data_IF_752054808107
#
_entry.id   IF_752054808107
#
_cell.length_a   1.000
_cell.length_b   1.000
_cell.length_c   1.000
_cell.angle_alpha   90.00
_cell.angle_beta   90.00
_cell.angle_gamma   90.00
#
_symmetry.space_group_name_H-M   'P 1'
#
loop_
_entity.id
_entity.type
_entity.pdbx_description
1 polymer ?
#
# COMPACT_ATOMS: atom_id res chain seq x y z
N UNK A 1 -48.06 -39.96 -72.87
CA UNK A 1 -47.32 -40.50 -71.33
C UNK A 1 -46.20 -39.84 -70.53
N UNK A 2 -45.73 -39.56 -69.11
CA UNK A 2 -44.64 -38.91 -68.60
C UNK A 2 -43.26 -38.87 -69.66
N UNK A 3 -42.71 -38.09 -69.35
CA UNK A 3 -41.72 -37.50 -68.79
C UNK A 3 -40.09 -37.72 -69.08
N UNK A 4 -38.85 -37.40 -68.45
CA UNK A 4 -37.99 -36.51 -69.24
C UNK A 4 -36.60 -37.03 -69.28
N UNK A 5 -35.77 -35.94 -70.14
CA UNK A 5 -34.17 -35.82 -69.50
C UNK A 5 -33.40 -35.04 -70.76
N UNK A 6 -33.13 -34.51 -70.39
CA UNK A 6 -31.85 -33.86 -69.97
C UNK A 6 -31.10 -31.95 -70.20
N UNK A 7 -30.84 -31.14 -69.95
CA UNK A 7 -29.82 -30.47 -69.84
C UNK A 7 -28.64 -29.89 -69.00
N UNK A 8 -27.76 -30.06 -68.76
CA UNK A 8 -26.98 -29.10 -67.63
C UNK A 8 -26.42 -29.39 -66.76
N UNK A 9 -25.35 -29.75 -65.82
CA UNK A 9 -24.41 -29.80 -64.82
C UNK A 9 -23.29 -29.43 -64.83
N UNK A 10 -23.07 -28.05 -65.32
CA UNK A 10 -21.55 -27.57 -65.18
C UNK A 10 -21.87 -25.84 -64.72
N UNK A 11 -21.08 -26.08 -63.14
CA UNK A 11 -21.13 -24.67 -62.72
C UNK A 11 -21.00 -24.30 -61.57
N UNK A 12 -21.61 -25.33 -60.45
CA UNK A 12 -21.81 -24.65 -59.00
C UNK A 12 -20.78 -25.68 -58.22
N UNK A 13 -19.56 -25.86 -58.65
CA UNK A 13 -18.58 -26.70 -58.14
C UNK A 13 -17.23 -26.37 -57.40
N UNK A 14 -17.37 -25.30 -58.29
CA UNK A 14 -15.94 -24.09 -57.77
C UNK A 14 -15.52 -23.57 -56.78
N UNK A 15 -17.01 -22.91 -56.70
CA UNK A 15 -17.03 -22.45 -55.23
C UNK A 15 -17.27 -22.23 -54.08
N UNK A 16 -17.62 -23.39 -54.05
CA UNK A 16 -18.30 -24.03 -52.58
C UNK A 16 -16.44 -24.46 -51.77
N UNK A 17 -15.98 -24.71 -52.44
CA UNK A 17 -14.09 -25.80 -52.00
C UNK A 17 -13.68 -24.69 -51.93
N UNK A 18 -13.67 -23.29 -52.46
CA UNK A 18 -12.80 -22.28 -52.41
C UNK A 18 -13.57 -21.76 -51.11
N UNK A 19 -14.60 -21.25 -50.70
CA UNK A 19 -14.75 -20.43 -49.22
C UNK A 19 -14.32 -21.91 -47.91
N UNK A 20 -14.20 -23.03 -48.30
CA UNK A 20 -13.87 -24.04 -47.35
C UNK A 20 -12.45 -23.82 -47.29
N UNK A 21 -11.58 -23.68 -48.31
CA UNK A 21 -10.23 -23.34 -48.32
C UNK A 21 -9.76 -22.45 -47.88
N UNK A 22 -10.01 -21.10 -47.82
CA UNK A 22 -10.12 -19.92 -47.27
C UNK A 22 -10.43 -19.93 -45.62
N UNK A 23 -11.84 -20.77 -45.50
CA UNK A 23 -11.83 -20.56 -43.40
C UNK A 23 -10.92 -21.08 -43.20
N UNK A 24 -10.46 -22.75 -43.93
CA UNK A 24 -9.23 -23.60 -43.47
C UNK A 24 -7.75 -22.71 -43.03
N UNK A 25 -7.23 -22.07 -43.84
CA UNK A 25 -6.49 -21.31 -43.80
C UNK A 25 -6.58 -20.08 -42.83
N UNK A 26 -7.76 -19.77 -42.78
CA UNK A 26 -8.06 -18.47 -41.35
C UNK A 26 -8.00 -19.36 -40.12
N UNK A 27 -8.04 -20.42 -39.81
CA UNK A 27 -8.30 -21.37 -38.62
C UNK A 27 -7.07 -21.64 -38.65
N UNK A 28 -6.16 -22.11 -39.40
CA UNK A 28 -4.85 -22.51 -39.58
C UNK A 28 -4.02 -20.75 -38.70
N UNK A 29 -3.89 -19.78 -39.18
CA UNK A 29 -3.60 -18.65 -39.06
C UNK A 29 -4.11 -18.29 -37.67
N UNK A 30 -5.50 -18.52 -37.13
CA UNK A 30 -5.64 -18.50 -35.96
C UNK A 30 -4.90 -19.32 -34.76
N UNK A 31 -4.64 -20.59 -35.09
CA UNK A 31 -4.42 -21.60 -34.63
C UNK A 31 -2.94 -21.44 -34.35
N UNK A 32 -2.14 -20.83 -35.26
CA UNK A 32 -0.63 -20.43 -35.56
C UNK A 32 -0.13 -19.19 -34.53
N UNK A 33 -1.58 -18.28 -34.53
CA UNK A 33 -1.45 -17.01 -33.74
C UNK A 33 -1.32 -17.10 -32.00
N UNK A 34 -2.80 -18.27 -31.68
CA UNK A 34 -2.48 -18.68 -30.80
C UNK A 34 -1.38 -19.54 -29.91
N UNK A 35 -0.90 -20.62 -30.74
CA UNK A 35 0.38 -21.43 -30.50
C UNK A 35 1.44 -19.81 -30.26
N UNK A 36 2.01 -18.86 -31.21
CA UNK A 36 2.88 -17.79 -30.67
C UNK A 36 2.63 -17.49 -29.15
N UNK A 37 1.34 -16.93 -29.32
CA UNK A 37 0.77 -16.42 -27.69
C UNK A 37 1.05 -17.24 -26.93
N UNK A 38 0.65 -18.75 -26.60
CA UNK A 38 1.21 -19.34 -25.77
C UNK A 38 2.75 -19.65 -25.74
N UNK A 39 3.32 -20.30 -26.90
CA UNK A 39 4.30 -20.29 -26.40
C UNK A 39 5.40 -18.69 -26.24
N UNK A 40 5.01 -17.78 -26.55
CA UNK A 40 5.59 -16.53 -25.57
C UNK A 40 5.49 -16.41 -24.10
N UNK A 41 4.26 -16.93 -23.66
CA UNK A 41 3.85 -17.32 -22.50
C UNK A 41 5.00 -17.94 -21.76
N UNK A 42 5.33 -19.42 -22.52
CA UNK A 42 5.98 -20.22 -21.90
C UNK A 42 7.26 -20.22 -21.64
N UNK A 43 7.79 -18.97 -22.46
CA UNK A 43 8.80 -18.37 -22.34
C UNK A 43 9.02 -17.92 -21.28
N UNK A 44 8.76 -17.28 -21.15
CA UNK A 44 8.29 -16.63 -19.61
C UNK A 44 8.27 -17.70 -17.88
N UNK A 45 7.88 -18.76 -18.72
CA UNK A 45 8.13 -19.82 -17.37
C UNK A 45 9.53 -21.02 -17.14
N UNK A 46 10.20 -20.86 -18.23
CA UNK A 46 11.08 -21.88 -18.08
C UNK A 46 12.26 -21.20 -18.51
N UNK A 47 13.58 -21.44 -17.19
CA UNK A 47 14.69 -21.37 -17.10
C UNK A 47 15.62 -21.93 -18.45
N UNK A 48 16.83 -20.90 -18.68
CA UNK A 48 17.70 -20.91 -18.51
C UNK A 48 18.66 -19.74 -18.38
N UNK A 49 19.68 -19.86 -17.52
CA UNK A 49 20.63 -18.65 -17.19
C UNK A 49 21.68 -18.72 -18.14
N UNK A 50 22.13 -17.99 -18.78
CA UNK A 50 23.21 -17.38 -19.92
C UNK A 50 23.47 -17.31 -21.23
N UNK A 51 22.52 -16.12 -21.44
CA UNK A 51 22.34 -15.35 -22.57
C UNK A 51 21.67 -14.39 -23.52
N UNK A 52 21.11 -13.68 -21.84
CA UNK A 52 20.54 -12.49 -22.09
C UNK A 52 21.39 -11.67 -22.30
N UNK A 53 22.63 -11.24 -22.39
CA UNK A 53 23.96 -10.15 -22.61
C UNK A 53 23.86 -10.53 -24.08
N UNK A 54 23.60 -11.03 -24.73
CA UNK A 54 24.13 -11.69 -26.50
C UNK A 54 22.43 -11.05 -27.37
N UNK A 55 21.25 -11.44 -26.65
CA UNK A 55 20.06 -10.95 -27.42
C UNK A 55 19.92 -9.76 -27.05
N UNK A 56 20.22 -9.04 -25.96
CA UNK A 56 20.10 -7.56 -25.84
C UNK A 56 20.92 -6.73 -26.79
N UNK A 57 22.15 -6.84 -26.98
CA UNK A 57 22.97 -6.34 -28.65
C UNK A 57 22.18 -6.67 -29.58
N UNK A 58 21.90 -7.87 -29.75
CA UNK A 58 21.19 -8.32 -31.38
C UNK A 58 19.51 -7.76 -31.37
N UNK A 59 19.28 -7.13 -30.42
CA UNK A 59 18.14 -6.41 -30.18
C UNK A 59 18.26 -4.48 -30.69
N UNK A 60 19.32 -4.42 -30.19
CA UNK A 60 19.88 -3.04 -30.47
C UNK A 60 20.36 -2.56 -31.45
N UNK A 61 20.75 -3.89 -32.12
CA UNK A 61 21.57 -3.37 -33.68
C UNK A 61 20.62 -3.45 -34.94
N UNK A 62 19.39 -4.51 -34.04
CA UNK A 62 17.99 -4.36 -35.20
C UNK A 62 17.41 -3.14 -35.26
N UNK A 63 17.19 -2.95 -33.91
CA UNK A 63 16.35 -1.11 -33.74
C UNK A 63 17.66 -0.31 -34.24
N UNK A 64 19.01 -0.40 -34.47
CA UNK A 64 19.53 0.97 -34.93
C UNK A 64 19.61 0.48 -36.81
N UNK A 65 19.73 -0.66 -36.78
CA UNK A 65 19.55 -0.60 -38.17
C UNK A 65 18.03 -0.54 -39.04
N UNK A 66 17.15 -0.57 -38.59
CA UNK A 66 15.87 -0.21 -38.46
C UNK A 66 15.88 1.29 -39.03
N UNK A 67 16.06 2.04 -37.77
CA UNK A 67 15.68 3.76 -37.74
C UNK A 67 16.72 4.30 -38.74
N UNK A 68 18.16 3.61 -39.00
CA UNK A 68 18.66 4.07 -40.53
C UNK A 68 17.94 3.83 -41.38
N UNK A 69 17.58 2.68 -42.17
CA UNK A 69 16.73 2.76 -43.09
C UNK A 69 15.19 3.58 -43.26
N UNK A 70 14.62 3.72 -41.98
CA UNK A 70 13.36 4.51 -42.08
C UNK A 70 13.51 6.32 -42.51
N UNK A 71 15.33 6.37 -41.84
CA UNK A 71 15.86 7.68 -42.17
C UNK A 71 16.41 7.92 -43.63
N UNK A 72 16.97 6.85 -44.46
CA UNK A 72 16.84 7.07 -45.57
C UNK A 72 15.88 6.82 -47.00
N UNK A 73 14.98 6.28 -46.11
CA UNK A 73 13.82 6.16 -46.84
C UNK A 73 12.61 7.57 -46.83
N UNK A 74 13.05 8.44 -46.10
CA UNK A 74 12.20 9.53 -45.03
C UNK A 74 13.04 10.36 -46.52
N UNK A 75 14.47 10.82 -46.54
CA UNK A 75 15.39 11.23 -47.27
C UNK A 75 15.55 11.32 -48.89
N UNK A 76 14.85 10.52 -49.11
CA UNK A 76 14.43 10.33 -50.90
C UNK A 76 13.02 10.82 -51.19
N UNK A 77 12.72 12.09 -51.53
CA UNK A 77 11.90 12.98 -51.27
C UNK A 77 10.55 12.33 -52.33
N UNK A 78 9.44 12.25 -52.08
CA UNK A 78 8.38 12.02 -52.00
C UNK A 78 7.76 12.68 -53.31
N UNK A 79 8.22 13.41 -54.10
CA UNK A 79 8.07 14.32 -54.96
C UNK A 79 8.38 13.99 -56.55
N UNK A 80 8.72 12.91 -56.88
CA UNK A 80 8.97 12.52 -57.99
C UNK A 80 8.85 10.97 -58.44
N UNK A 81 7.87 10.54 -57.87
CA UNK A 81 7.07 9.07 -58.03
C UNK A 81 5.63 8.72 -57.97
N UNK A 82 5.70 7.70 -59.32
CA UNK A 82 4.19 7.74 -59.36
C UNK A 82 3.43 6.79 -58.49
N UNK A 83 2.36 7.25 -58.60
CA UNK A 83 1.26 7.00 -57.35
C UNK A 83 1.52 5.79 -56.89
N UNK A 84 1.01 4.46 -57.25
CA UNK A 84 1.48 3.60 -56.68
C UNK A 84 2.56 3.10 -56.23
N UNK A 85 3.83 3.55 -56.56
CA UNK A 85 5.05 3.41 -56.28
C UNK A 85 5.25 4.15 -54.78
N UNK A 86 4.56 4.80 -54.85
CA UNK A 86 4.21 5.96 -53.55
C UNK A 86 3.40 5.42 -52.07
N UNK A 87 2.36 5.18 -52.87
CA UNK A 87 1.88 4.21 -51.93
C UNK A 87 2.37 2.43 -51.27
N UNK A 88 2.79 2.06 -51.78
CA UNK A 88 4.15 0.96 -51.58
C UNK A 88 5.02 1.48 -50.81
N UNK A 89 5.52 2.50 -50.66
CA UNK A 89 6.34 2.96 -49.68
C UNK A 89 6.18 3.41 -48.64
N UNK A 90 4.61 4.29 -49.04
CA UNK A 90 4.26 4.52 -47.77
C UNK A 90 4.08 3.08 -46.57
N UNK A 91 3.09 1.91 -47.07
CA UNK A 91 2.99 1.14 -46.38
C UNK A 91 4.25 0.60 -46.04
N UNK A 92 5.16 0.95 -46.62
CA UNK A 92 6.83 0.12 -45.45
C UNK A 92 6.66 0.39 -44.71
N UNK A 93 6.90 2.00 -45.18
CA UNK A 93 6.98 2.98 -44.12
C UNK A 93 6.54 2.84 -42.49
N UNK A 94 4.84 2.77 -43.20
CA UNK A 94 4.52 2.60 -41.46
C UNK A 94 4.54 0.81 -40.94
N UNK A 95 4.89 0.37 -41.95
CA UNK A 95 4.96 -1.93 -41.18
C UNK A 95 6.54 -1.23 -41.07
N UNK A 96 7.72 -0.81 -40.90
CA UNK A 96 8.63 -0.65 -40.22
C UNK A 96 8.67 0.52 -39.01
N UNK A 97 8.01 1.15 -38.61
CA UNK A 97 7.60 2.37 -37.43
C UNK A 97 6.75 1.45 -36.83
N UNK A 98 5.89 0.61 -37.23
CA UNK A 98 4.93 -0.49 -36.39
C UNK A 98 5.84 -1.07 -35.40
N UNK A 99 6.92 -2.09 -36.48
CA UNK A 99 7.71 -2.75 -35.51
C UNK A 99 8.71 -2.19 -34.74
N UNK A 100 9.40 -1.17 -35.13
CA UNK A 100 10.43 -0.41 -33.90
C UNK A 100 9.07 0.00 -32.67
N UNK A 101 8.05 0.44 -32.76
CA UNK A 101 7.26 0.65 -31.44
C UNK A 101 6.91 -0.62 -30.69
N UNK A 102 6.79 -1.80 -31.56
CA UNK A 102 6.62 -3.29 -30.55
C UNK A 102 7.77 -3.64 -29.84
N UNK A 103 9.45 -3.29 -30.32
CA UNK A 103 10.45 -3.63 -30.43
C UNK A 103 10.85 -2.66 -29.02
N UNK A 104 10.24 -0.92 -29.03
CA UNK A 104 10.61 -0.13 -27.87
C UNK A 104 9.93 -0.99 -27.10
N UNK A 105 8.62 -1.01 -27.23
CA UNK A 105 7.81 -1.74 -26.03
C UNK A 105 8.26 -2.96 -25.17
N UNK A 106 9.26 -3.40 -25.65
CA UNK A 106 10.14 -4.82 -25.10
C UNK A 106 11.06 -4.14 -24.38
N UNK A 107 12.18 -3.46 -24.89
CA UNK A 107 13.40 -2.89 -24.82
C UNK A 107 12.85 -2.66 -23.02
N UNK A 108 11.88 -1.47 -22.46
CA UNK A 108 11.32 -1.41 -21.49
C UNK A 108 11.26 -2.11 -20.26
N UNK A 109 11.36 -3.31 -20.66
CA UNK A 109 11.87 -4.79 -19.54
C UNK A 109 12.79 -4.47 -19.40
N UNK A 110 14.05 -4.04 -20.31
CA UNK A 110 15.88 -4.40 -20.01
C UNK A 110 15.91 -3.36 -19.22
N UNK A 111 16.52 -3.90 -17.76
CA UNK A 111 16.74 -2.05 -16.95
C UNK A 111 18.76 -2.51 -17.69
N UNK A 112 18.84 -1.09 -18.05
CA UNK A 112 20.22 -1.00 -18.35
C UNK A 112 21.12 -1.39 -17.05
N UNK A 113 21.76 -2.59 -17.16
CA UNK A 113 22.87 -2.91 -16.29
C UNK A 113 24.21 -2.58 -17.05
N UNK A 114 23.95 -0.86 -16.55
CA UNK A 114 25.50 -0.66 -16.89
C UNK A 114 26.66 -0.88 -15.45
N UNK A 115 27.46 -2.03 -15.79
CA UNK A 115 28.52 -2.24 -14.91
C UNK A 115 29.25 -0.97 -15.02
N UNK A 116 29.13 -0.65 -13.55
CA UNK A 116 30.36 0.43 -13.16
C UNK A 116 31.30 -0.17 -12.46
N UNK A 117 32.61 -0.48 -12.85
CA UNK A 117 33.83 -0.66 -12.63
C UNK A 117 33.98 0.34 -11.15
N UNK A 118 34.39 -0.43 -10.04
CA UNK A 118 34.68 0.38 -8.86
C UNK A 118 36.36 0.09 -9.03
N UNK A 119 37.30 1.36 -9.66
CA UNK A 119 38.11 1.53 -9.00
C UNK A 119 38.45 2.75 -7.94
N UNK A 120 38.80 2.58 -7.03
CA UNK A 120 39.04 3.68 -5.74
C UNK A 120 39.40 5.35 -6.23
N UNK A 121 38.62 6.32 -6.07
CA UNK A 121 39.08 7.22 -5.06
C UNK A 121 38.19 8.16 -4.21
N UNK A 122 38.49 8.35 -2.78
CA UNK A 122 37.76 8.81 -2.62
C UNK A 122 38.22 10.21 -1.97
N UNK A 123 37.44 11.07 -2.12
CA UNK A 123 37.19 12.34 -1.11
C UNK A 123 35.90 12.64 -0.73
N UNK A 124 35.49 13.41 0.47
CA UNK A 124 34.06 13.68 1.02
C UNK A 124 33.24 14.68 -0.01
N UNK A 125 31.79 14.09 0.09
CA UNK A 125 30.87 15.54 0.59
C UNK A 125 30.14 14.40 1.28
N UNK A 126 28.56 15.02 2.27
CA UNK A 126 27.81 14.64 2.65
C UNK A 126 26.84 12.88 2.11
N UNK A 127 26.34 12.43 2.61
CA UNK A 127 25.59 11.77 2.32
C UNK A 127 24.32 12.05 1.61
N UNK A 128 24.25 11.82 0.26
CA UNK A 128 22.98 11.80 -0.06
C UNK A 128 22.39 10.43 -0.18
N UNK A 129 21.12 10.23 0.73
CA UNK A 129 20.55 9.01 0.25
C UNK A 129 19.95 8.53 -1.21
N UNK A 130 19.82 6.85 -1.17
CA UNK A 130 19.57 6.43 -2.61
C UNK A 130 18.49 6.94 -2.60
N UNK A 131 17.55 8.11 -1.76
CA UNK A 131 15.95 7.63 -2.32
C UNK A 131 15.74 8.85 -3.00
N UNK A 132 16.39 9.90 -3.20
CA UNK A 132 16.16 11.35 -4.70
C UNK A 132 15.99 10.67 -5.80
N UNK A 133 16.09 9.57 -6.33
CA UNK A 133 15.84 8.81 -7.53
C UNK A 133 14.91 8.43 -7.63
N UNK A 134 14.09 7.70 -6.68
CA UNK A 134 12.79 7.43 -6.43
C UNK A 134 11.89 7.83 -6.85
N UNK A 135 11.62 8.92 -6.89
CA UNK A 135 10.79 9.86 -7.41
C UNK A 135 9.99 10.31 -8.40
N UNK A 136 11.42 10.36 -9.00
CA UNK A 136 11.41 10.86 -11.16
C UNK A 136 10.82 9.05 -11.38
N UNK A 137 11.06 8.22 -10.86
CA UNK A 137 10.87 6.56 -11.43
C UNK A 137 9.78 6.50 -11.10
N UNK A 138 8.96 6.92 -9.94
CA UNK A 138 7.18 6.14 -9.44
C UNK A 138 6.68 7.04 -10.24
N UNK A 139 6.75 8.46 -10.64
CA UNK A 139 6.03 9.16 -11.71
C UNK A 139 5.93 8.59 -12.87
N UNK A 140 7.30 8.33 -13.41
CA UNK A 140 7.14 7.59 -14.41
C UNK A 140 6.43 6.08 -14.47
N UNK A 141 5.98 5.14 -13.42
CA UNK A 141 5.21 3.94 -13.10
C UNK A 141 3.27 4.38 -13.30
N UNK A 142 3.58 5.84 -12.11
CA UNK A 142 2.01 6.13 -12.62
C UNK A 142 1.89 6.54 -13.85
N UNK A 143 2.34 6.69 -14.89
CA UNK A 143 1.75 7.37 -16.06
C UNK A 143 1.55 6.14 -17.03
N UNK A 144 2.22 4.89 -16.43
CA UNK A 144 1.59 3.67 -16.88
C UNK A 144 -0.29 3.46 -17.12
N UNK A 145 -0.65 4.16 -15.56
CA UNK A 145 -2.07 3.62 -15.47
C UNK A 145 -2.70 4.87 -16.86
N UNK A 146 -3.66 4.32 -17.32
CA UNK A 146 -4.74 5.44 -17.87
C UNK A 146 -5.69 6.30 -16.72
N UNK A 147 -5.82 4.86 -15.82
CA UNK A 147 -7.29 5.68 -14.55
C UNK A 147 -6.47 6.90 -13.69
N UNK A 148 -7.30 8.06 -13.48
CA UNK A 148 -6.85 8.45 -13.05
C UNK A 148 -6.88 8.25 -11.18
N UNK A 149 -7.98 8.05 -10.82
CA UNK A 149 -7.92 7.48 -9.63
C UNK A 149 -6.37 6.18 -8.84
N UNK A 150 -6.20 5.36 -9.89
CA UNK A 150 -5.14 4.10 -9.90
C UNK A 150 -3.70 5.32 -9.89
N UNK A 151 -3.87 6.57 -10.81
CA UNK A 151 -2.40 7.16 -11.08
C UNK A 151 -1.84 7.95 -10.10
N UNK A 152 -3.15 8.69 -8.86
CA UNK A 152 -3.91 8.83 -7.83
C UNK A 152 -2.83 8.18 -6.32
N UNK A 153 -3.83 7.48 -6.62
CA UNK A 153 -3.13 6.18 -5.53
C UNK A 153 -1.60 5.84 -5.61
N UNK A 154 -0.83 5.25 -6.81
CA UNK A 154 0.16 5.20 -7.03
C UNK A 154 1.65 5.91 -6.73
N UNK A 155 1.12 6.85 -7.33
CA UNK A 155 1.63 7.94 -6.69
C UNK A 155 2.60 8.26 -5.30
N UNK A 156 3.80 8.53 -5.05
CA UNK A 156 4.21 8.63 -3.26
C UNK A 156 3.68 10.18 -3.07
N UNK A 157 3.10 9.97 -1.78
CA UNK A 157 2.39 10.74 -0.92
C UNK A 157 3.68 11.66 0.65
N UNK A 158 4.15 12.43 -0.02
CA UNK A 158 5.24 13.33 0.09
C UNK A 158 4.54 13.84 1.85
N UNK A 159 5.64 13.61 2.57
CA UNK A 159 4.95 14.56 4.33
C UNK A 159 5.23 15.66 3.77
N UNK A 160 3.62 16.47 4.50
CA UNK A 160 4.10 17.81 4.50
C UNK A 160 4.75 18.96 5.08
N UNK A 161 5.50 18.09 6.53
CA UNK A 161 6.79 18.89 6.88
C UNK A 161 8.09 18.60 6.57
N UNK A 162 8.33 17.96 5.16
CA UNK A 162 9.20 17.88 4.96
C UNK A 162 10.40 17.26 5.50
N UNK A 163 9.90 16.30 6.63
CA UNK A 163 10.81 15.37 7.37
C UNK A 163 10.51 13.64 7.12
N UNK A 164 11.12 13.48 7.79
CA UNK A 164 10.82 11.78 8.08
C UNK A 164 9.57 11.75 8.77
N UNK A 165 8.50 11.13 8.31
CA UNK A 165 7.36 10.41 9.29
C UNK A 165 7.81 9.55 10.35
N UNK A 166 7.06 9.48 11.53
CA UNK A 166 7.32 8.67 12.69
C UNK A 166 7.85 7.08 12.29
N UNK A 167 7.59 6.56 11.11
CA UNK A 167 7.85 5.19 10.36
C UNK A 167 9.45 5.24 9.95
N UNK A 168 9.83 6.22 9.75
CA UNK A 168 11.15 6.31 9.22
C UNK A 168 11.26 6.71 7.51
N UNK A 169 10.14 7.19 7.22
CA UNK A 169 9.61 7.49 5.68
C UNK A 169 9.89 8.99 5.35
N UNK A 170 10.22 9.18 4.31
CA UNK A 170 10.18 10.60 3.99
C UNK A 170 8.85 10.93 3.05
N UNK A 171 8.20 9.92 3.11
CA UNK A 171 7.02 9.78 2.26
C UNK A 171 5.90 8.45 2.74
N UNK A 172 4.72 8.69 2.03
CA UNK A 172 3.65 7.23 2.40
C UNK A 172 3.69 6.49 0.66
N UNK A 173 4.16 5.29 0.68
CA UNK A 173 4.39 4.68 -0.91
C UNK A 173 3.12 3.52 -0.81
N UNK A 174 1.87 3.72 -1.51
CA UNK A 174 0.73 2.75 -1.85
C UNK A 174 1.55 1.05 -1.77
N UNK A 175 0.30 0.64 -1.11
CA UNK A 175 0.51 -0.91 -1.15
C UNK A 175 0.32 -1.22 -2.40
N UNK A 176 0.93 -1.15 -3.31
CA UNK A 176 1.13 -2.15 -5.02
C UNK A 176 2.73 -2.58 -5.24
N UNK A 177 2.81 -3.79 -5.50
CA UNK A 177 3.54 -4.59 -5.85
C UNK A 177 4.59 -3.79 -6.73
N UNK A 178 4.85 -2.64 -7.30
CA UNK A 178 5.68 -1.98 -8.02
C UNK A 178 6.54 -1.76 -6.85
N UNK A 179 6.54 -1.15 -5.69
CA UNK A 179 6.94 -0.35 -5.08
C UNK A 179 8.32 -2.20 -4.67
N UNK A 180 8.70 -2.96 -4.56
CA UNK A 180 9.20 -4.16 -4.65
C UNK A 180 9.50 -4.64 -5.91
N UNK A 181 9.53 -4.04 -6.70
CA UNK A 181 10.79 -3.95 -7.77
C UNK A 181 11.51 -2.67 -7.51
N UNK A 182 11.49 -2.01 -7.19
CA UNK A 182 12.43 -1.00 -6.71
C UNK A 182 13.07 -1.55 -5.46
N UNK A 183 12.46 -2.30 -4.71
CA UNK A 183 12.76 -2.90 -3.20
C UNK A 183 13.64 -4.00 -4.08
N UNK A 184 13.93 -4.38 -5.11
CA UNK A 184 14.43 -5.64 -5.62
C UNK A 184 15.41 -6.25 -4.73
N UNK A 185 16.61 -5.53 -4.26
CA UNK A 185 17.39 -6.54 -3.48
C UNK A 185 16.93 -6.94 -2.16
N UNK A 186 16.60 -5.83 -1.38
CA UNK A 186 15.81 -6.01 -0.01
C UNK A 186 14.64 -6.95 0.02
N UNK A 187 14.04 -7.20 -1.32
CA UNK A 187 12.84 -8.36 -1.20
C UNK A 187 13.70 -9.51 -1.50
N UNK A 188 14.72 -9.72 -2.63
CA UNK A 188 15.67 -11.09 -2.73
C UNK A 188 16.30 -11.48 -1.38
N UNK A 189 16.85 -10.48 -0.62
CA UNK A 189 17.04 -10.75 0.79
C UNK A 189 16.17 -11.38 2.06
N UNK A 190 14.86 -10.80 2.11
CA UNK A 190 14.15 -11.33 2.54
C UNK A 190 13.38 -12.79 1.87
N UNK A 191 13.21 -13.11 0.77
CA UNK A 191 13.21 -14.03 0.02
C UNK A 191 14.14 -15.31 0.21
N UNK A 192 15.53 -15.06 0.33
CA UNK A 192 16.57 -15.92 0.78
C UNK A 192 16.22 -16.79 1.95
N UNK A 193 15.61 -17.69 1.73
CA UNK A 193 15.70 -19.00 3.02
C UNK A 193 14.95 -20.68 1.87
N UNK A 194 15.25 -21.38 2.96
CA UNK A 194 15.10 -22.40 2.31
C UNK A 194 13.60 -22.85 2.67
N UNK A 195 12.48 -23.40 1.28
CA UNK A 195 11.53 -24.26 2.02
C UNK A 195 11.47 -24.95 2.86
N UNK A 196 10.53 -24.97 3.98
CA UNK A 196 10.37 -25.79 5.08
C UNK A 196 11.56 -25.56 6.11
N UNK A 197 12.29 -25.12 5.96
CA UNK A 197 13.22 -24.04 7.31
C UNK A 197 12.71 -22.85 7.43
N UNK A 198 13.57 -22.67 9.38
CA UNK A 198 12.87 -21.71 9.49
C UNK A 198 13.14 -20.26 9.48
N UNK A 199 12.43 -19.10 9.17
CA UNK A 199 12.93 -17.79 8.69
C UNK A 199 13.54 -17.02 9.36
N UNK A 200 14.77 -15.99 8.67
CA UNK A 200 15.31 -15.55 9.24
C UNK A 200 14.75 -14.61 10.10
N UNK A 201 15.54 -13.92 11.39
CA UNK A 201 15.19 -13.42 12.23
C UNK A 201 14.74 -11.56 11.73
N UNK A 202 14.31 -11.03 10.83
CA UNK A 202 14.82 -10.44 9.71
C UNK A 202 13.14 -9.33 10.11
N UNK A 203 12.66 -8.94 11.06
CA UNK A 203 11.19 -8.80 11.51
C UNK A 203 11.33 -7.22 10.60
N UNK A 204 12.65 -6.44 10.72
CA UNK A 204 12.90 -4.93 10.88
C UNK A 204 13.28 -4.98 8.77
N UNK A 205 13.36 -5.86 8.55
CA UNK A 205 13.14 -5.90 6.64
C UNK A 205 11.80 -5.84 6.37
N UNK A 206 11.22 -7.12 6.88
CA UNK A 206 9.59 -7.10 6.00
C UNK A 206 9.32 -6.07 6.83
N UNK A 207 9.35 -5.11 8.15
CA UNK A 207 8.70 -3.96 8.32
C UNK A 207 9.45 -2.80 7.29
N UNK A 208 10.40 -2.22 6.80
CA UNK A 208 11.46 -1.51 5.98
C UNK A 208 10.56 -1.90 4.93
N UNK A 209 10.48 -3.24 3.81
CA UNK A 209 9.49 -3.66 2.89
C UNK A 209 8.08 -2.92 2.97
N UNK A 210 7.17 -3.25 3.84
CA UNK A 210 5.74 -2.96 4.25
C UNK A 210 5.21 -1.47 3.84
N UNK A 211 6.77 -0.94 4.86
CA UNK A 211 6.66 0.74 5.29
C UNK A 211 6.67 1.61 3.98
N UNK A 212 7.84 0.85 3.19
CA UNK A 212 7.84 1.48 1.44
C UNK A 212 6.87 1.09 0.60
N UNK A 213 5.94 0.43 1.01
CA UNK A 213 4.53 -0.14 -0.10
C UNK A 213 5.27 -1.20 -1.07
N UNK A 214 6.09 -2.07 -0.81
CA UNK A 214 6.61 -3.28 -0.78
C UNK A 214 5.36 -4.17 0.21
N UNK A 215 4.02 -4.49 -0.59
CA UNK A 215 3.37 -5.56 0.46
C UNK A 215 1.87 -5.69 -0.88
N UNK A 216 1.58 -7.18 -0.25
CA UNK A 216 1.62 -8.16 0.14
C UNK A 216 3.18 -8.52 0.65
N UNK A 217 3.67 -8.62 1.18
CA UNK A 217 5.14 -9.64 1.73
C UNK A 217 4.90 -11.13 0.80
N UNK A 218 5.55 -11.72 -0.23
CA UNK A 218 5.13 -13.28 -0.19
C UNK A 218 5.67 -14.10 0.40
N UNK A 219 6.76 -14.07 1.73
CA UNK A 219 7.18 -14.89 2.90
C UNK A 219 6.21 -15.68 3.28
N UNK A 220 5.65 -17.11 2.77
CA UNK A 220 4.78 -18.04 3.21
C UNK A 220 5.60 -19.38 3.47
N UNK A 221 6.20 -19.57 3.32
CA UNK A 221 6.92 -21.59 2.80
C UNK A 221 8.04 -21.35 4.35
N UNK A 222 7.85 -20.61 5.12
CA UNK A 222 9.35 -20.87 6.17
C UNK A 222 8.72 -20.95 7.25
N UNK A 223 9.34 -21.63 8.11
CA UNK A 223 8.17 -21.77 10.13
C UNK A 223 8.98 -20.43 10.76
N UNK A 224 7.57 -19.59 11.08
CA UNK A 224 8.14 -18.31 12.25
C UNK A 224 9.37 -18.91 12.90
N UNK A 225 10.24 -17.96 13.23
CA UNK A 225 10.78 -18.21 14.91
C UNK A 225 9.70 -18.13 16.22
N UNK A 226 9.66 -18.99 16.47
CA UNK A 226 9.00 -18.74 18.58
C UNK A 226 10.36 -18.14 19.25
N UNK A 227 9.73 -17.33 20.49
CA UNK A 227 10.92 -17.20 21.56
C UNK A 227 11.33 -18.59 21.77
N UNK A 228 12.66 -18.35 22.64
CA UNK A 228 13.51 -20.11 22.69
C UNK A 228 12.26 -20.63 24.54
N UNK A 229 12.47 -19.90 25.04
CA UNK A 229 11.20 -19.92 26.08
C UNK A 229 10.09 -19.69 25.92
N UNK A 230 8.72 -20.58 26.30
CA UNK A 230 7.59 -19.58 26.26
C UNK A 230 6.64 -20.36 27.90
N UNK A 231 6.32 -19.00 28.80
CA UNK A 231 5.78 -19.14 29.61
C UNK A 231 4.31 -19.39 29.36
N UNK A 232 3.59 -20.09 30.32
CA UNK A 232 1.87 -19.64 30.21
C UNK A 232 1.71 -18.32 30.57
N UNK A 233 0.93 -17.58 29.71
CA UNK A 233 0.03 -16.29 29.52
C UNK A 233 -1.01 -16.05 30.80
N UNK A 234 -1.07 -15.01 31.51
CA UNK A 234 -1.62 -15.00 32.43
C UNK A 234 -2.71 -14.99 32.01
N UNK A 235 -3.79 -14.78 33.10
CA UNK A 235 -5.15 -15.02 32.96
C UNK A 235 -6.29 -14.01 31.95
N UNK A 236 -7.08 -13.73 31.60
CA UNK A 236 -7.30 -13.14 30.54
C UNK A 236 -7.11 -11.18 31.64
N UNK A 237 -8.31 -11.48 32.65
CA UNK A 237 -8.89 -10.74 33.61
C UNK A 237 -7.29 -10.29 34.48
N UNK A 238 -6.45 -10.90 34.18
CA UNK A 238 -4.67 -10.09 34.80
C UNK A 238 -4.01 -9.54 33.86
N UNK A 239 -4.12 -10.28 32.35
CA UNK A 239 -2.93 -10.22 31.69
C UNK A 239 -3.36 -8.63 30.74
N UNK A 240 -4.24 -7.78 30.68
CA UNK A 240 -5.15 -6.82 30.55
C UNK A 240 -4.15 -5.52 30.62
N UNK A 241 -3.99 -5.49 32.34
CA UNK A 241 -2.92 -4.46 32.89
C UNK A 241 -1.82 -4.98 34.04
N UNK A 242 -1.39 -6.43 33.51
CA UNK A 242 0.28 -7.05 33.69
C UNK A 242 0.65 -7.04 32.89
N UNK A 243 2.52 -6.30 32.89
CA UNK A 243 3.35 -6.95 32.12
C UNK A 243 3.58 -8.15 31.60
N UNK A 244 3.43 -8.48 30.59
CA UNK A 244 3.45 -9.98 30.21
C UNK A 244 5.20 -10.91 30.71
N UNK A 245 4.88 -11.52 30.49
CA UNK A 245 6.69 -12.19 31.18
C UNK A 245 8.01 -12.14 29.64
N UNK A 246 8.83 -11.68 29.94
CA UNK A 246 9.59 -10.81 28.94
C UNK A 246 10.03 -12.14 28.30
N UNK A 247 9.85 -13.50 28.34
CA UNK A 247 11.04 -14.91 27.94
C UNK A 247 9.66 -14.94 26.64
N UNK A 248 8.06 -14.24 26.38
CA UNK A 248 7.44 -14.89 25.48
C UNK A 248 7.56 -13.55 24.56
N UNK A 249 8.49 -12.46 24.75
CA UNK A 249 9.04 -11.92 23.68
C UNK A 249 10.28 -12.28 23.13
N UNK A 250 10.78 -12.09 21.32
CA UNK A 250 11.72 -12.01 21.01
C UNK A 250 12.35 -10.65 20.74
N UNK A 251 13.22 -10.95 21.68
CA UNK A 251 13.87 -8.89 21.90
C UNK A 251 14.85 -8.75 20.90
N UNK A 252 15.42 -9.53 19.78
CA UNK A 252 16.06 -9.24 18.54
C UNK A 252 15.53 -7.91 17.81
N UNK A 253 17.17 -7.31 17.77
CA UNK A 253 16.99 -6.16 16.91
C UNK A 253 16.15 -5.21 17.80
N UNK A 254 15.98 -5.45 18.68
CA UNK A 254 15.22 -3.64 19.96
C UNK A 254 16.57 -3.53 20.55
N UNK A 255 16.21 -2.58 21.11
CA UNK A 255 17.31 -1.87 22.42
C UNK A 255 16.82 -2.01 23.24
N UNK A 256 15.93 -2.18 23.77
CA UNK A 256 15.35 -2.84 25.41
C UNK A 256 15.53 -3.96 25.31
N UNK A 257 15.75 -4.83 26.45
CA UNK A 257 15.47 -6.66 26.31
C UNK A 257 14.73 -7.41 27.11
N UNK A 258 13.15 -6.20 27.74
CA UNK A 258 12.20 -6.47 28.51
C UNK A 258 11.46 -5.70 28.59
N UNK A 259 10.35 -5.61 29.14
CA UNK A 259 9.38 -4.78 29.71
C UNK A 259 9.53 -3.65 29.92
N UNK A 260 10.42 -4.35 31.63
CA UNK A 260 10.92 -3.10 32.72
C UNK A 260 11.74 -2.14 31.89
N UNK A 261 12.56 -2.19 30.66
CA UNK A 261 13.51 -1.45 30.79
C UNK A 261 12.65 -0.10 29.40
N UNK A 262 11.57 -0.60 28.92
CA UNK A 262 10.90 0.06 28.15
C UNK A 262 9.90 0.92 28.79
N UNK A 263 9.26 0.64 30.13
CA UNK A 263 8.38 1.51 31.25
C UNK A 263 9.60 2.20 31.88
N UNK A 264 10.56 2.72 31.60
CA UNK A 264 11.61 3.34 32.71
C UNK A 264 11.56 4.76 31.71
N UNK A 265 11.13 5.66 32.63
CA UNK A 265 11.10 6.98 31.58
C UNK A 265 12.70 7.51 31.67
N UNK A 266 13.56 6.93 32.29
CA UNK A 266 15.07 7.56 32.03
C UNK A 266 15.62 6.82 30.09
N UNK A 267 14.61 6.29 29.50
CA UNK A 267 15.76 5.55 27.98
C UNK A 267 14.63 6.12 27.30
N UNK A 268 15.44 7.37 26.35
CA UNK A 268 14.40 7.29 25.45
C UNK A 268 14.71 6.09 24.28
N UNK A 269 14.29 4.57 24.54
CA UNK A 269 14.24 3.80 23.83
C UNK A 269 13.21 3.26 23.18
N UNK A 270 11.89 3.40 23.00
CA UNK A 270 11.03 3.21 22.81
C UNK A 270 10.59 3.96 21.50
N UNK A 271 9.47 3.71 21.17
CA UNK A 271 8.30 5.01 20.43
C UNK A 271 8.19 6.37 21.07
N UNK A 272 8.76 7.34 20.29
CA UNK A 272 8.64 8.64 21.39
C UNK A 272 7.53 9.23 21.52
N UNK A 273 6.44 8.55 20.76
CA UNK A 273 4.93 8.96 21.04
C UNK A 273 4.33 8.41 22.03
N UNK A 274 4.63 7.06 22.14
CA UNK A 274 4.59 6.30 23.26
C UNK A 274 5.21 5.76 24.01
N UNK A 275 5.95 6.91 24.74
CA UNK A 275 7.04 6.84 25.95
C UNK A 275 6.43 6.20 27.01
N UNK A 276 5.26 6.34 27.47
CA UNK A 276 5.07 5.71 28.76
C UNK A 276 3.47 4.77 28.64
N UNK A 277 3.69 4.77 27.38
CA UNK A 277 2.81 3.07 26.76
C UNK A 277 3.03 1.73 27.50
N UNK A 278 4.40 1.74 27.94
CA UNK A 278 4.44 0.53 28.54
C UNK A 278 4.32 0.60 30.70
N UNK A 279 4.02 1.91 31.12
CA UNK A 279 3.62 1.99 32.44
C UNK A 279 2.15 1.86 32.14
N UNK A 280 1.82 0.40 32.42
CA UNK A 280 0.24 -0.16 32.44
C UNK A 280 -0.17 0.42 33.74
N UNK A 281 0.06 0.48 34.69
CA UNK A 281 -0.75 0.55 35.95
C UNK A 281 -1.14 2.32 36.61
N UNK A 282 0.31 2.97 35.76
CA UNK A 282 -0.15 4.50 36.20
C UNK A 282 -0.17 5.32 35.17
N UNK A 283 -0.20 5.23 33.66
CA UNK A 283 -0.26 5.75 32.97
C UNK A 283 -1.83 5.09 31.73
N UNK A 284 -1.40 4.01 31.62
CA UNK A 284 -2.58 3.40 30.34
C UNK A 284 -3.96 3.21 31.41
N UNK A 285 -3.56 2.98 32.69
CA UNK A 285 -5.21 2.01 33.09
C UNK A 285 -5.67 3.81 33.27
N UNK A 286 -5.44 4.72 33.61
CA UNK A 286 -6.23 5.66 34.25
C UNK A 286 -7.10 6.41 32.35
N UNK A 287 -6.46 6.01 31.29
CA UNK A 287 -6.93 6.78 30.25
C UNK A 287 -8.25 6.22 29.60
N UNK A 288 -8.91 7.14 29.65
CA UNK A 288 -10.50 6.91 28.57
C UNK A 288 -11.37 6.48 30.08
N UNK A 289 -10.59 6.41 31.40
CA UNK A 289 -11.95 6.07 32.72
C UNK A 289 -12.33 7.18 33.50
N UNK A 290 -11.00 8.03 33.51
CA UNK A 290 -11.02 9.70 34.44
C UNK A 290 -10.42 10.50 33.24
N UNK A 291 -11.35 11.89 33.48
CA UNK A 291 -10.43 12.99 33.11
C UNK A 291 -9.43 13.27 33.70
N UNK A 292 -8.17 13.18 33.15
CA UNK A 292 -6.63 13.51 33.25
C UNK A 292 -6.53 14.70 33.06
N UNK A 293 -6.45 15.91 33.70
CA UNK A 293 -5.79 17.32 33.68
C UNK A 293 -7.00 18.10 33.28
N UNK A 294 -7.75 18.80 34.41
CA UNK A 294 -8.72 19.60 34.67
C UNK A 294 -7.82 21.18 34.50
N UNK A 295 -7.50 21.44 33.06
CA UNK A 295 -7.16 22.82 33.09
C UNK A 295 -8.38 23.57 33.87
N UNK A 296 -7.49 23.78 35.58
CA UNK A 296 -8.21 24.59 35.86
C UNK A 296 -8.94 26.24 35.46
N UNK A 297 -8.49 26.68 34.67
CA UNK A 297 -8.64 27.71 34.43
C UNK A 297 -9.84 27.85 32.67
N UNK A 298 -9.93 26.59 32.10
CA UNK A 298 -10.65 26.69 31.00
C UNK A 298 -12.70 25.58 31.26
N UNK A 299 -12.47 24.94 31.90
CA UNK A 299 -13.92 23.96 32.38
C UNK A 299 -13.92 22.63 30.92
N UNK A 300 -12.73 22.63 30.08
CA UNK A 300 -12.90 21.85 28.49
C UNK A 300 -11.66 20.84 29.17
N UNK A 301 -11.78 19.63 28.73
CA UNK A 301 -11.35 18.84 28.78
C UNK A 301 -10.77 18.36 27.50
N UNK A 302 -9.92 17.53 27.31
CA UNK A 302 -9.51 17.27 25.73
C UNK A 302 -9.46 15.86 25.68
N UNK A 303 -10.18 14.88 26.77
CA UNK A 303 -10.59 13.45 25.95
C UNK A 303 -11.83 13.41 26.67
N UNK A 304 -12.51 12.42 25.45
CA UNK A 304 -13.52 11.63 25.35
C UNK A 304 -13.75 10.55 26.23
N UNK A 305 -14.58 10.29 27.43
CA UNK A 305 -14.69 8.83 28.29
C UNK A 305 -15.40 7.82 27.23
N UNK A 306 -14.81 6.56 27.53
CA UNK A 306 -15.36 5.64 26.72
C UNK A 306 -16.35 5.41 27.44
N UNK A 307 -17.24 5.41 28.28
CA UNK A 307 -18.60 5.65 28.69
C UNK A 307 -19.39 6.77 27.61
N UNK A 308 -18.99 7.95 27.32
CA UNK A 308 -19.91 8.93 26.78
C UNK A 308 -19.86 8.65 25.30
N UNK A 309 -18.62 7.78 25.04
CA UNK A 309 -18.78 7.55 23.44
C UNK A 309 -19.96 6.35 23.42
N UNK A 310 -19.78 5.04 24.23
CA UNK A 310 -20.02 4.08 24.36
C UNK A 310 -22.28 4.49 24.38
N UNK A 311 -22.49 5.37 25.03
CA UNK A 311 -23.66 5.80 25.22
C UNK A 311 -24.42 7.00 24.39
N UNK A 312 -23.39 7.36 22.98
CA UNK A 312 -23.90 7.50 21.80
C UNK A 312 -24.71 6.93 21.01
N UNK A 313 -24.44 5.44 21.26
CA UNK A 313 -25.10 4.45 20.58
C UNK A 313 -24.94 3.03 21.64
N UNK A 314 -25.98 2.88 22.84
CA UNK A 314 -25.97 2.16 23.98
C UNK A 314 -26.18 0.79 23.25
N UNK A 315 -25.95 -0.31 23.64
CA UNK A 315 -25.49 -1.38 23.39
C UNK A 315 -25.28 -1.47 21.67
N UNK A 316 -24.97 -0.73 20.82
CA UNK A 316 -24.80 -1.28 19.35
C UNK A 316 -23.57 -1.41 18.78
N UNK A 317 -22.65 -0.69 19.86
CA UNK A 317 -21.39 -0.84 19.67
C UNK A 317 -20.78 -2.31 20.24
N UNK A 318 -20.05 -3.05 18.97
CA UNK A 318 -19.48 -4.35 19.80
C UNK A 318 -18.64 -4.94 18.98
N UNK A 319 -17.93 -4.52 17.63
CA UNK A 319 -16.58 -4.77 17.29
C UNK A 319 -16.08 -3.08 16.07
N UNK A 320 -15.10 -3.37 16.62
CA UNK A 320 -14.27 -1.84 16.10
C UNK A 320 -12.80 -2.22 15.81
N UNK A 321 -11.60 -1.42 15.40
CA UNK A 321 -10.65 -1.03 14.79
C UNK A 321 -9.96 -0.16 15.47
N UNK A 322 -8.67 -0.03 16.58
CA UNK A 322 -7.86 0.88 17.04
C UNK A 322 -6.74 0.84 15.81
N UNK A 323 -6.67 1.47 15.15
CA UNK A 323 -5.81 2.07 14.15
C UNK A 323 -4.70 3.18 14.82
N UNK A 324 -3.58 3.08 16.07
CA UNK A 324 -3.28 3.20 16.88
C UNK A 324 -1.85 2.35 17.41
N UNK A 325 -1.03 3.50 17.20
CA UNK A 325 0.58 2.58 17.83
C UNK A 325 0.85 2.91 18.94
N UNK A 326 0.52 1.45 19.96
CA UNK A 326 0.42 1.46 21.40
C UNK A 326 0.27 -0.20 21.77
N UNK A 327 0.26 -0.44 23.11
CA UNK A 327 0.42 -1.27 23.69
C UNK A 327 -1.29 -1.95 23.74
N UNK A 328 -1.98 -1.62 23.18
CA UNK A 328 -3.72 -2.37 22.57
C UNK A 328 -4.15 -1.48 24.06
N UNK A 329 -4.03 -0.80 24.57
CA UNK A 329 -4.96 0.18 25.88
C UNK A 329 -6.93 0.57 25.24
N UNK A 330 -6.63 1.21 24.61
CA UNK A 330 -8.12 1.39 23.87
C UNK A 330 -8.65 -0.52 23.76
N UNK A 331 -8.01 -1.32 23.36
CA UNK A 331 -8.85 -2.84 23.35
C UNK A 331 -8.93 -3.34 24.18
N UNK A 332 -8.13 -3.35 25.18
CA UNK A 332 -8.08 -3.54 26.55
C UNK A 332 -9.43 -2.62 27.41
N UNK A 333 -9.57 -1.48 27.05
CA UNK A 333 -10.78 -1.09 27.92
C UNK A 333 -11.81 -1.18 27.22
N UNK A 334 -12.31 -1.27 26.12
CA UNK A 334 -13.46 -1.53 25.42
C UNK A 334 -13.74 -3.49 25.83
N UNK A 335 -12.66 -4.06 25.85
CA UNK A 335 -13.05 -5.75 26.20
C UNK A 335 -13.64 -5.48 27.92
N UNK A 336 -12.94 -4.64 28.15
CA UNK A 336 -13.66 -5.04 29.53
C UNK A 336 -15.41 -4.75 29.55
N UNK A 337 -15.60 -3.86 28.39
CA UNK A 337 -17.02 -3.33 28.11
C UNK A 337 -17.66 -4.22 27.29
N UNK A 338 -17.04 -5.81 27.26
CA UNK A 338 -17.15 -6.93 26.21
C UNK A 338 -17.82 -6.11 24.24
N UNK A 339 -16.78 -5.52 24.07
CA UNK A 339 -16.50 -4.91 22.80
C UNK A 339 -15.02 -5.85 22.34
N UNK A 340 -15.18 -6.07 21.22
CA UNK A 340 -14.24 -6.52 20.56
C UNK A 340 -13.40 -5.51 19.84
N UNK A 341 -12.55 -5.10 20.05
CA UNK A 341 -11.03 -4.57 19.59
C UNK A 341 -9.88 -5.33 18.31
N UNK A 342 -9.94 -4.80 17.23
CA UNK A 342 -8.90 -4.75 16.47
C UNK A 342 -7.71 -4.10 16.46
N UNK A 343 -6.38 -4.24 17.25
CA UNK A 343 -5.67 -3.05 16.67
C UNK A 343 -4.59 -3.38 16.20
N UNK A 344 -4.59 -2.08 14.98
CA UNK A 344 -3.48 -2.06 13.97
C UNK A 344 -2.33 -1.38 14.35
N UNK A 345 -1.31 -2.16 14.40
CA UNK A 345 0.08 -1.59 14.24
C UNK A 345 1.20 -2.19 13.65
N UNK A 346 2.39 -1.31 13.94
CA UNK A 346 3.80 -1.54 13.75
C UNK A 346 4.60 -1.61 14.56
N UNK A 347 6.03 -2.54 14.64
CA UNK A 347 7.10 -2.18 15.51
C UNK A 347 7.65 -1.60 15.46
N UNK A 348 7.37 -0.50 16.15
CA UNK A 348 8.23 0.97 16.31
C UNK A 348 9.28 1.19 17.75
N UNK A 349 10.62 0.39 17.72
CA UNK A 349 11.40 0.27 18.78
C UNK A 349 10.77 -0.58 19.84
N UNK A 350 9.98 -0.92 20.21
CA UNK A 350 9.66 -1.86 20.91
C UNK A 350 8.63 -2.95 19.88
N UNK A 351 7.84 -4.35 21.06
CA UNK A 351 7.53 -5.12 20.33
C UNK A 351 6.04 -5.01 20.97
N UNK A 352 4.97 -4.49 19.82
CA UNK A 352 3.64 -3.71 19.94
C UNK A 352 3.03 -4.90 19.55
N UNK A 353 3.41 -5.38 18.16
CA UNK A 353 2.19 -6.57 18.35
C UNK A 353 1.88 -7.96 19.25
N UNK A 354 3.26 -7.95 19.60
CA UNK A 354 3.72 -9.14 21.08
C UNK A 354 3.25 -9.01 22.09
N UNK A 355 3.06 -7.85 21.96
CA UNK A 355 2.34 -7.00 23.67
C UNK A 355 0.89 -6.95 23.79
N UNK A 356 0.30 -6.70 22.58
CA UNK A 356 -1.02 -7.01 22.61
C UNK A 356 -1.63 -8.21 22.49
N UNK A 357 -1.07 -9.44 21.87
CA UNK A 357 -1.45 -10.45 22.11
C UNK A 357 -1.00 -11.23 23.49
N UNK A 358 -0.40 -10.32 23.85
CA UNK A 358 -0.28 -11.48 25.03
C UNK A 358 -0.39 -10.77 26.47
N UNK A 359 -1.49 -9.58 25.99
CA UNK A 359 -3.07 -8.99 26.64
C UNK A 359 -4.04 -10.12 26.28
N UNK A 360 -3.93 -10.88 25.66
CA UNK A 360 -5.23 -11.50 24.66
C UNK A 360 -6.04 -10.68 24.14
N UNK A 361 -5.48 -9.58 23.33
CA UNK A 361 -6.00 -9.13 22.60
C UNK A 361 -5.63 -9.71 21.13
N UNK A 362 -6.31 -8.65 20.20
CA UNK A 362 -5.86 -8.70 18.67
C UNK A 362 -5.41 -7.83 17.68
N UNK A 363 -3.87 -7.87 17.82
CA UNK A 363 -3.26 -7.29 16.57
C UNK A 363 -3.48 -7.89 15.36
N UNK A 364 -2.84 -6.68 15.24
CA UNK A 364 -3.47 -6.64 13.45
C UNK A 364 -1.98 -6.04 12.72
N UNK A 365 -0.91 -6.53 11.94
CA UNK A 365 0.07 -6.01 11.88
C UNK A 365 0.45 -5.26 10.28
N UNK A 366 0.03 -3.87 10.06
CA UNK A 366 -0.46 -3.36 9.13
C UNK A 366 -0.11 -1.65 9.46
N UNK A 367 0.20 -1.66 8.00
CA UNK A 367 0.99 0.26 7.88
C UNK A 367 -0.52 1.16 7.45
N UNK A 368 -0.73 2.36 7.69
CA UNK A 368 -1.29 3.58 7.00
C UNK A 368 -1.37 3.26 5.14
N UNK A 369 -0.24 2.49 4.86
CA UNK A 369 -0.57 2.58 3.17
C UNK A 369 -1.13 1.46 2.50
N UNK A 370 -1.78 0.33 3.42
CA UNK A 370 -2.12 -0.42 3.42
C UNK A 370 -4.37 -0.72 3.08
N UNK A 371 -4.74 -0.63 2.30
CA UNK A 371 -6.47 -0.83 2.43
C UNK A 371 -6.42 -1.60 3.44
N UNK A 372 -7.59 -1.58 4.16
CA UNK A 372 -7.99 -1.97 5.44
C UNK A 372 -8.46 -3.77 5.09
N UNK A 373 -7.88 -4.64 5.80
CA UNK A 373 -8.41 -5.96 5.30
C UNK A 373 -9.32 -6.37 6.00
N UNK A 374 -10.64 -5.63 6.36
CA UNK A 374 -12.03 -5.84 6.70
C UNK A 374 -12.98 -5.52 5.27
N UNK A 375 -13.85 -6.86 5.57
CA UNK A 375 -15.14 -5.94 4.44
C UNK A 375 -16.03 -5.44 4.70
N UNK A 376 -16.80 -4.58 3.65
CA UNK A 376 -17.42 -2.94 4.09
C UNK A 376 -18.51 -3.37 5.04
N UNK A 377 -18.64 -2.31 5.54
CA UNK A 377 -19.80 -1.95 6.55
C UNK A 377 -19.98 -3.71 7.60
N UNK A 378 -18.31 -3.20 8.55
CA UNK A 378 -18.13 -4.69 8.74
C UNK A 378 -18.46 -4.11 10.44
N UNK A 379 -17.75 -3.22 11.19
CA UNK A 379 -17.38 -2.11 11.92
C UNK A 379 -18.33 -1.23 12.85
N UNK A 380 -18.33 -1.11 14.09
CA UNK A 380 -19.24 -0.31 14.92
C UNK A 380 -18.60 0.70 14.97
N UNK A 381 -17.34 0.63 15.31
CA UNK A 381 -16.84 2.00 15.78
C UNK A 381 -15.04 2.05 15.29
N UNK A 382 -14.30 2.63 14.46
CA UNK A 382 -12.79 3.22 14.44
C UNK A 382 -12.32 4.21 15.49
N UNK A 383 -11.43 3.59 15.73
CA UNK A 383 -10.81 4.81 16.99
C UNK A 383 -9.09 4.94 16.31
N UNK A 384 -8.96 6.17 16.49
CA UNK A 384 -7.14 6.45 16.27
C UNK A 384 -6.77 7.57 17.46
N UNK A 385 -5.50 7.31 17.97
CA UNK A 385 -4.88 8.30 19.06
C UNK A 385 -3.26 8.66 18.50
N UNK A 386 -2.92 9.91 18.76
CA UNK A 386 -1.62 10.23 18.38
C UNK A 386 -0.93 9.80 16.87
N UNK A 387 -1.68 9.18 16.11
CA UNK A 387 -1.53 8.21 15.07
C UNK A 387 -1.44 9.24 13.63
N UNK A 388 -2.80 9.73 13.24
CA UNK A 388 -3.31 10.64 12.40
C UNK A 388 -2.18 11.80 13.14
N UNK A 389 -1.23 13.20 12.07
CA UNK A 389 -1.19 14.16 12.85
C UNK A 389 -0.87 14.94 11.72
N UNK A 390 0.23 16.25 11.58
CA UNK A 390 -0.11 17.06 11.09
C UNK A 390 1.24 17.13 9.28
N UNK A 391 1.87 15.36 9.97
CA UNK A 391 2.62 15.20 8.81
C UNK A 391 1.57 14.53 7.78
N UNK A 392 0.75 14.18 7.75
CA UNK A 392 0.17 13.59 6.46
C UNK A 392 -0.45 14.33 5.40
N UNK A 393 -0.68 14.03 4.82
CA UNK A 393 -0.74 14.07 3.25
C UNK A 393 -2.32 14.72 2.84
N UNK A 394 -3.04 15.38 2.42
CA UNK A 394 -4.32 15.53 2.48
C UNK A 394 -5.09 14.36 1.54
N UNK A 395 -4.03 14.17 0.54
CA UNK A 395 -4.85 13.13 -0.79
C UNK A 395 -4.96 11.73 -0.12
N UNK A 396 -3.42 11.55 0.94
CA UNK A 396 -3.58 10.48 1.52
C UNK A 396 -4.83 10.42 2.69
N UNK A 397 -4.79 11.46 3.55
CA UNK A 397 -5.93 11.47 4.30
C UNK A 397 -7.09 11.33 3.95
N UNK A 398 -7.57 11.37 2.30
CA UNK A 398 -8.76 11.04 1.62
C UNK A 398 -8.92 10.02 1.56
N UNK A 399 -8.08 9.04 1.48
CA UNK A 399 -7.85 7.88 0.78
C UNK A 399 -7.91 7.04 2.20
N UNK A 400 -7.12 7.35 3.38
CA UNK A 400 -7.59 6.83 4.22
C UNK A 400 -8.84 6.82 5.05
N UNK A 401 -9.55 8.34 5.39
CA UNK A 401 -11.19 8.28 5.12
C UNK A 401 -11.89 7.03 4.25
N UNK A 402 -12.09 7.57 3.29
CA UNK A 402 -12.66 6.82 2.58
C UNK A 402 -12.44 5.35 2.77
N UNK A 403 -11.67 4.52 2.93
CA UNK A 403 -11.15 3.15 3.19
C UNK A 403 -11.84 3.17 5.19
N UNK A 404 -11.79 3.97 5.37
CA UNK A 404 -12.57 3.91 6.49
C UNK A 404 -13.87 3.88 7.15
N UNK A 405 -14.74 4.92 6.12
CA UNK A 405 -16.19 4.56 5.62
C UNK A 405 -16.69 3.33 4.94
N UNK A 406 -15.70 2.87 4.14
CA UNK A 406 -16.17 1.61 3.69
C UNK A 406 -16.09 0.60 4.66
N UNK A 407 -15.33 0.52 5.50
CA UNK A 407 -15.41 -0.28 6.76
C UNK A 407 -16.60 -0.39 8.09
N UNK A 408 -16.87 0.83 7.87
CA UNK A 408 -18.12 1.16 9.20
C UNK A 408 -18.73 0.85 8.84
N UNK A 409 -20.38 0.66 9.76
CA UNK A 409 -21.79 0.21 9.23
C UNK A 409 -22.12 1.09 8.73
N UNK A 410 -23.35 1.59 8.65
CA UNK A 410 -24.24 2.55 8.25
C UNK A 410 -24.49 2.84 10.26
N UNK A 411 -24.06 4.69 10.46
CA UNK A 411 -23.91 4.83 11.57
C UNK A 411 -23.34 4.13 12.38
N UNK A 412 -22.12 4.11 12.27
CA UNK A 412 -20.64 3.95 12.99
C UNK A 412 -19.97 5.05 13.45
N UNK A 413 -19.23 4.96 14.66
CA UNK A 413 -18.65 5.95 14.98
C UNK A 413 -17.19 6.07 14.79
N UNK A 414 -16.97 7.58 14.17
CA UNK A 414 -15.20 8.06 13.89
C UNK A 414 -15.09 8.31 14.85
N UNK A 415 -14.00 7.64 15.76
CA UNK A 415 -13.52 8.84 16.85
C UNK A 415 -11.88 9.22 16.70
N UNK A 416 -11.52 10.22 16.30
CA UNK A 416 -10.43 10.51 16.40
C UNK A 416 -9.88 11.25 18.01
N UNK A 417 -9.20 10.75 18.47
CA UNK A 417 -8.50 11.53 19.63
C UNK A 417 -6.96 12.27 19.49
N UNK A 418 -6.78 13.04 19.96
CA UNK A 418 -5.31 13.87 19.87
C UNK A 418 -4.39 13.87 18.74
N UNK A 419 -5.66 14.37 17.51
CA UNK A 419 -5.14 14.46 16.53
C UNK A 419 -4.35 16.42 16.03
N UNK A 420 -2.91 15.74 16.14
CA UNK A 420 -1.85 16.59 15.97
C UNK A 420 -1.76 17.92 14.52
N UNK A 421 -1.87 18.93 14.77
CA UNK A 421 -1.86 20.02 13.57
C UNK A 421 -1.20 21.36 14.06
N UNK A 422 -0.69 21.62 12.99
CA UNK A 422 -0.11 23.71 13.15
C UNK A 422 -1.63 23.96 12.69
N UNK A 423 -1.61 25.27 13.88
CA UNK A 423 -2.76 26.11 13.49
C UNK A 423 -3.26 26.55 12.21
N UNK A 424 -2.51 26.75 11.24
CA UNK A 424 -2.56 27.31 10.32
C UNK A 424 -3.41 26.11 9.40
N UNK A 425 -2.96 24.92 9.91
CA UNK A 425 -3.37 23.75 8.79
C UNK A 425 -4.92 23.15 9.30
N UNK A 426 -5.43 23.72 10.54
CA UNK A 426 -6.18 23.26 11.37
C UNK A 426 -7.49 23.16 10.32
N UNK A 427 -8.06 24.28 9.90
CA UNK A 427 -9.20 24.40 9.09
C UNK A 427 -9.13 23.58 7.77
N UNK A 428 -7.98 23.32 6.93
CA UNK A 428 -7.89 22.57 5.76
C UNK A 428 -8.63 20.91 6.64
N UNK A 429 -7.73 20.95 7.52
CA UNK A 429 -7.91 19.30 8.04
C UNK A 429 -9.03 19.05 8.44
N UNK A 430 -9.72 20.36 9.13
CA UNK A 430 -11.40 19.85 9.65
C UNK A 430 -12.77 20.05 8.82
N UNK A 431 -12.35 20.37 7.57
CA UNK A 431 -12.77 20.30 5.85
C UNK A 431 -12.84 18.94 5.43
N UNK A 432 -11.76 18.30 5.51
CA UNK A 432 -10.83 17.08 4.86
C UNK A 432 -11.80 15.93 6.05
N UNK A 433 -12.13 16.27 7.13
CA UNK A 433 -13.12 15.28 8.06
C UNK A 433 -14.67 15.76 7.61
N UNK A 434 -14.92 16.84 6.92
CA UNK A 434 -16.00 17.44 6.92
C UNK A 434 -16.61 16.34 5.51
N UNK A 435 -15.82 16.48 4.78
CA UNK A 435 -16.06 15.75 3.34
C UNK A 435 -16.73 14.37 3.67
N UNK A 436 -16.67 13.93 4.23
CA UNK A 436 -17.21 12.05 4.48
C UNK A 436 -19.24 12.39 4.78
N UNK A 437 -19.18 13.76 5.42
CA UNK A 437 -20.75 14.21 5.71
C UNK A 437 -21.24 13.30 7.15
N UNK A 438 -20.06 13.35 8.00
CA UNK A 438 -20.31 12.61 8.81
C UNK A 438 -21.05 13.86 9.88
N UNK A 439 -22.24 12.96 10.82
CA UNK A 439 -22.97 13.88 12.14
C UNK A 439 -22.24 13.94 12.91
N UNK A 440 -21.53 15.22 13.10
CA UNK A 440 -20.53 16.28 14.25
C UNK A 440 -21.15 15.60 15.81
N UNK A 441 -20.90 15.00 16.18
CA UNK A 441 -21.12 14.67 17.58
C UNK A 441 -20.83 15.90 18.52
N UNK A 442 -19.30 15.76 19.00
CA UNK A 442 -18.42 16.26 19.53
C UNK A 442 -16.95 16.53 19.33
N UNK A 443 -16.83 18.02 18.70
CA UNK A 443 -15.59 17.98 18.20
C UNK A 443 -15.02 19.01 19.71
N UNK A 444 -13.58 18.74 20.16
CA UNK A 444 -13.04 19.84 21.02
C UNK A 444 -11.78 19.74 20.19
N UNK A 445 -11.54 21.72 20.24
CA UNK A 445 -9.82 21.84 19.86
C UNK A 445 -9.61 22.43 20.93
N UNK A 446 -8.39 22.06 21.40
CA UNK A 446 -7.18 22.55 22.52
C UNK A 446 -5.89 23.36 21.82
N UNK A 447 -5.81 24.11 22.56
CA UNK A 447 -4.30 24.42 21.87
C UNK A 447 -3.11 23.65 22.93
N UNK A 448 -2.02 23.83 22.20
CA UNK A 448 -1.13 23.31 22.93
C UNK A 448 0.17 24.39 23.22
N UNK A 449 -0.04 24.41 24.84
CA UNK A 449 0.69 25.37 25.41
C UNK A 449 2.16 25.37 25.52
N UNK A 450 2.94 24.10 25.01
CA UNK A 450 4.53 24.61 25.14
C UNK A 450 4.72 25.00 23.93
N UNK A 451 4.52 25.11 23.09
CA UNK A 451 5.18 26.41 21.67
C UNK A 451 4.62 26.97 21.38
N UNK A 452 3.88 28.02 22.13
CA UNK A 452 3.50 29.51 21.67
C UNK A 452 1.98 29.60 20.99
N UNK A 453 1.47 28.57 20.89
CA UNK A 453 0.13 28.85 20.77
C UNK A 453 0.30 28.01 19.21
N UNK A 454 1.24 27.51 18.11
CA UNK A 454 1.05 27.66 16.85
C UNK A 454 0.67 26.24 16.57
N UNK A 455 0.77 24.97 17.59
CA UNK A 455 0.42 23.49 17.54
C UNK A 455 -1.16 23.31 18.46
N UNK A 456 -2.17 22.64 17.79
CA UNK A 456 -3.60 22.59 18.02
C UNK A 456 -3.50 20.79 17.98
N UNK A 457 -4.30 20.39 19.20
CA UNK A 457 -4.88 18.71 19.52
C UNK A 457 -6.33 19.45 18.92
N UNK A 458 -7.13 18.33 17.79
CA UNK A 458 -8.07 18.25 17.48
C UNK A 458 -8.77 16.81 18.12
N UNK A 459 -9.94 16.75 18.76
CA UNK A 459 -11.04 15.78 19.11
C UNK A 459 -12.21 15.76 18.18
N UNK A 460 -12.35 14.41 17.97
CA UNK A 460 -13.56 14.37 16.94
C UNK A 460 -14.04 12.90 17.33
N UNK A 461 -15.58 13.16 17.72
CA UNK A 461 -16.23 11.93 17.92
C UNK A 461 -17.44 12.31 16.77
N UNK A 462 -17.58 11.75 15.75
CA UNK A 462 -18.38 11.36 14.68
C UNK A 462 -19.40 10.11 14.05
N UNK A 463 -20.03 11.01 14.11
CA UNK A 463 -21.49 9.22 13.55
C UNK A 463 -21.23 9.71 11.86
N UNK A 464 -21.12 8.37 11.25
CA UNK A 464 -21.33 8.01 9.58
C UNK A 464 -22.98 8.85 9.79
N UNK A 465 -23.11 9.41 8.84
CA UNK A 465 -24.97 10.33 8.47
C UNK A 465 -25.43 8.65 7.55
N UNK A 466 -26.40 8.07 7.67
CA UNK A 466 -27.49 7.12 7.16
C UNK A 466 -26.70 7.01 5.62
N UNK A 467 -25.95 5.82 5.03
CA UNK A 467 -25.44 5.27 3.58
C UNK A 467 -27.19 5.75 2.95
N UNK A 468 -27.91 6.47 2.83
CA UNK A 468 -28.64 7.16 1.76
C UNK A 468 -27.77 7.17 0.74
N UNK A 469 -27.68 6.33 -0.11
CA UNK A 469 -27.77 6.27 -1.67
C UNK A 469 -29.33 7.11 -1.94
N UNK A 470 -29.41 7.73 -1.80
CA UNK A 470 -30.92 8.57 -2.53
C UNK A 470 -30.93 8.46 -3.93
N UNK A 471 -30.55 7.76 -4.67
CA UNK A 471 -30.45 8.07 -6.08
C UNK A 471 -32.27 8.50 -6.36
N UNK A 472 -32.38 9.92 -5.91
CA UNK A 472 -33.58 10.15 -6.72
C UNK A 472 -33.58 10.19 -8.80
N UNK A 473 -33.74 9.50 -9.43
CA UNK A 473 -34.14 9.46 -10.54
C UNK A 473 -35.21 9.96 -10.74
N UNK A 474 -35.39 11.81 -11.23
CA UNK A 474 -36.47 12.66 -11.55
C UNK A 474 -37.14 12.02 -12.75
N UNK A 475 -38.46 11.70 -13.05
CA UNK A 475 -39.43 11.22 -13.88
C UNK A 475 -39.44 12.99 -14.89
#
# INVERSE_FOLDING_TARGET
>A
MRNPGSLSKWGMWRGVYGLIFVLGVVALMISIATLIRFYSLSLFLGTDNGNDSELGKTIEDVIRKINVELKELRKLSVDKLEDESRRERVRYITFLAEILTSMESMNVFHPQMDRLNWEGRGTGTEGVHPLSKTTQESDKVAEFFLVEEIRKYVKIKPNRLGRQNFMGANGTFTSIGHACFLMKKELEEFMDYDVGDFCRDDWKLAQLLMVHGCDPLPRRRCFSRAPKLYSKPFPINESLWKLPDNRNVRWSHYRCKNFACLASNRTGKGFFKCADCFNLTHHEVPRWKEIVGLDANSNSTADFLIAEVLEIKAGEIRIGLDFSVGTGTFAARMRELNVTIVSATINLGAPFNEMIALRGLVPLYLTINQRLPFFDNTLDIIHTTRFLDGWIDFQLLDFVLYDWDRVLRPGGLLWIDSFFCLHKDLEDYLDAFRMLRYRKHKWVIVPKLDKHGQEVFFLCCTREATKAILILYGV
#
